data_IF_940862194120
#
_entry.id   IF_940862194120
#
_cell.length_a   1.000
_cell.length_b   1.000
_cell.length_c   1.000
_cell.angle_alpha   90.00
_cell.angle_beta   90.00
_cell.angle_gamma   90.00
#
_symmetry.space_group_name_H-M   'P 1'
#
loop_
_entity.id
_entity.type
_entity.pdbx_description
1 polymer ?
#
# COMPACT_ATOMS: atom_id res chain seq x y z
N UNK A 1 0.64 -28.04 12.90
CA UNK A 1 0.95 -26.95 12.07
C UNK A 1 0.21 -27.85 11.10
N UNK A 2 -0.45 -26.91 10.31
CA UNK A 2 -1.76 -26.95 9.64
C UNK A 2 -0.61 -27.40 8.27
N UNK A 3 0.69 -26.91 8.27
CA UNK A 3 1.30 -26.97 6.74
C UNK A 3 1.83 -28.37 6.43
N UNK A 4 1.63 -29.74 7.30
CA UNK A 4 2.00 -30.76 7.33
C UNK A 4 1.03 -31.75 6.48
N UNK A 5 -0.48 -31.07 6.24
CA UNK A 5 -1.34 -32.12 5.60
C UNK A 5 -1.53 -31.68 4.07
N UNK A 6 -1.32 -30.56 4.32
CA UNK A 6 -1.48 -30.34 2.81
C UNK A 6 -0.72 -29.44 1.65
N UNK A 7 -0.80 -30.08 0.39
CA UNK A 7 0.25 -29.11 -0.14
C UNK A 7 0.03 -27.91 -0.93
N UNK A 8 0.92 -27.07 -1.26
CA UNK A 8 0.82 -25.53 -1.17
C UNK A 8 -0.15 -25.05 -1.96
N UNK A 9 0.12 -26.06 -3.64
CA UNK A 9 -0.42 -25.44 -4.82
C UNK A 9 -1.78 -25.56 -4.83
N UNK A 10 -2.32 -26.87 -3.42
CA UNK A 10 -3.69 -27.00 -3.02
C UNK A 10 -4.45 -25.81 -2.56
N UNK A 11 -3.65 -25.20 -1.08
CA UNK A 11 -4.13 -23.96 -0.68
C UNK A 11 -4.19 -22.69 -1.80
N UNK A 12 -3.18 -22.73 -1.95
CA UNK A 12 -3.24 -21.54 -3.38
C UNK A 12 -4.66 -21.36 -4.23
N UNK A 13 -4.86 -22.97 -4.61
CA UNK A 13 -6.08 -23.06 -6.01
C UNK A 13 -7.26 -22.82 -4.89
N UNK A 14 -7.45 -23.35 -3.68
CA UNK A 14 -8.93 -23.36 -2.98
C UNK A 14 -9.12 -22.07 -2.83
N UNK A 15 -7.89 -21.09 -2.12
CA UNK A 15 -8.08 -19.66 -2.25
C UNK A 15 -8.53 -19.03 -4.12
N UNK A 16 -7.29 -19.36 -4.70
CA UNK A 16 -7.96 -18.84 -6.00
C UNK A 16 -9.58 -18.66 -5.93
N UNK A 17 -10.24 -19.89 -5.90
CA UNK A 17 -11.38 -20.78 -5.90
C UNK A 17 -12.60 -19.61 -4.99
N UNK A 18 -12.23 -19.40 -4.27
CA UNK A 18 -12.98 -18.36 -2.99
C UNK A 18 -12.61 -16.90 -4.01
N UNK A 19 -11.69 -16.84 -4.09
CA UNK A 19 -11.46 -15.10 -4.52
C UNK A 19 -12.50 -14.37 -5.65
N UNK A 20 -12.70 -15.79 -6.70
CA UNK A 20 -13.25 -15.71 -7.54
C UNK A 20 -14.39 -15.48 -7.49
N UNK A 21 -15.21 -16.20 -6.40
CA UNK A 21 -16.54 -16.69 -5.91
C UNK A 21 -16.78 -15.27 -5.00
N UNK A 22 -15.92 -14.70 -4.19
CA UNK A 22 -16.12 -13.44 -3.25
C UNK A 22 -16.03 -12.28 -4.67
N UNK A 23 -15.13 -12.47 -5.68
CA UNK A 23 -15.45 -10.98 -6.63
C UNK A 23 -16.43 -10.91 -7.21
N UNK A 24 -17.39 -12.36 -7.78
CA UNK A 24 -18.67 -12.54 -8.47
C UNK A 24 -19.78 -11.88 -7.64
N UNK A 25 -19.56 -11.82 -6.09
CA UNK A 25 -20.24 -11.68 -5.29
C UNK A 25 -20.01 -9.91 -4.66
N UNK A 26 -19.02 -9.20 -5.16
CA UNK A 26 -18.94 -7.89 -4.61
C UNK A 26 -19.35 -7.29 -5.37
N UNK A 27 -20.13 -6.81 -6.21
CA UNK A 27 -20.86 -5.93 -7.04
C UNK A 27 -22.23 -5.80 -6.38
N UNK A 28 -22.76 -6.91 -6.03
CA UNK A 28 -23.83 -6.83 -5.28
C UNK A 28 -23.81 -6.73 -3.63
N UNK A 29 -22.78 -6.92 -3.34
CA UNK A 29 -22.83 -6.24 -2.11
C UNK A 29 -22.51 -4.90 -1.95
N UNK A 30 -21.39 -4.11 -2.98
CA UNK A 30 -21.51 -2.84 -2.66
C UNK A 30 -22.67 -2.07 -3.70
N UNK A 31 -23.47 -2.52 -4.26
CA UNK A 31 -25.33 -2.15 -4.18
C UNK A 31 -25.51 -1.44 -2.98
N UNK A 32 -25.09 -2.17 -1.76
CA UNK A 32 -26.61 -2.22 -0.59
C UNK A 32 -25.42 -0.92 0.39
N UNK A 33 -25.78 0.18 0.03
CA UNK A 33 -25.58 1.34 0.89
C UNK A 33 -25.36 1.04 2.40
N UNK A 34 -24.73 0.35 3.16
CA UNK A 34 -25.18 0.31 4.13
C UNK A 34 -23.75 0.11 5.09
N UNK A 35 -23.66 1.23 6.00
CA UNK A 35 -21.91 0.99 6.57
C UNK A 35 -21.58 0.24 7.03
N UNK A 36 -22.23 -0.67 7.46
CA UNK A 36 -21.98 -1.96 8.00
C UNK A 36 -21.45 -2.31 7.33
N UNK A 37 -21.75 -3.03 6.16
CA UNK A 37 -21.35 -3.72 4.73
C UNK A 37 -20.05 -3.29 4.30
N UNK A 38 -20.23 -1.97 4.28
CA UNK A 38 -18.82 -1.16 3.85
C UNK A 38 -17.79 -1.70 4.72
N UNK A 39 -18.09 -1.77 5.64
CA UNK A 39 -16.88 -1.85 7.15
C UNK A 39 -16.48 -3.42 7.07
N UNK A 40 -17.51 -4.44 6.68
CA UNK A 40 -16.82 -5.70 6.81
C UNK A 40 -16.30 -6.42 5.13
N UNK A 41 -17.02 -5.32 4.18
CA UNK A 41 -15.90 -5.22 2.72
C UNK A 41 -14.70 -5.01 3.28
N UNK A 42 -14.49 -3.40 3.90
CA UNK A 42 -13.29 -3.23 4.11
C UNK A 42 -12.17 -4.35 5.10
N UNK A 43 -13.04 -5.17 5.95
CA UNK A 43 -12.00 -5.79 6.44
C UNK A 43 -11.41 -7.37 5.69
N UNK A 44 -12.39 -7.34 5.01
CA UNK A 44 -12.38 -8.61 4.13
C UNK A 44 -11.38 -8.19 3.16
N UNK A 45 -10.72 -7.13 2.26
CA UNK A 45 -10.06 -6.70 1.80
C UNK A 45 -8.58 -7.05 2.71
N UNK A 46 -8.55 -6.49 3.61
CA UNK A 46 -7.28 -6.26 4.98
C UNK A 46 -7.08 -7.76 4.92
N UNK A 47 -7.66 -8.98 5.02
CA UNK A 47 -7.91 -10.45 5.34
C UNK A 47 -7.04 -10.84 3.90
N UNK A 48 -7.63 -9.97 2.92
CA UNK A 48 -7.48 -10.75 1.74
C UNK A 48 -5.64 -10.48 1.47
N UNK A 49 -5.28 -9.21 1.70
CA UNK A 49 -4.00 -8.49 1.69
C UNK A 49 -3.17 -9.82 2.47
N UNK A 50 -3.30 -10.09 3.73
CA UNK A 50 -2.40 -10.91 4.81
C UNK A 50 -2.31 -12.25 3.87
N UNK A 51 -3.85 -12.51 3.59
CA UNK A 51 -3.61 -14.16 2.83
C UNK A 51 -2.26 -14.08 2.08
N UNK A 52 -2.50 -13.13 0.76
CA UNK A 52 -1.72 -12.92 -0.33
C UNK A 52 -0.15 -12.83 0.52
N UNK A 53 0.17 -11.98 1.79
CA UNK A 53 1.49 -11.73 1.98
C UNK A 53 1.97 -12.95 2.91
N UNK A 54 0.82 -14.27 3.23
CA UNK A 54 1.10 -14.92 3.71
C UNK A 54 1.19 -15.91 3.40
N UNK A 55 0.69 -16.39 1.57
CA UNK A 55 0.89 -17.30 1.03
C UNK A 55 2.06 -17.20 -0.02
N UNK A 56 2.59 -15.91 -0.31
CA UNK A 56 3.23 -15.40 -1.22
C UNK A 56 2.55 -15.44 -2.89
N UNK A 57 1.38 -14.79 -2.59
CA UNK A 57 1.00 -14.52 -4.00
C UNK A 57 1.12 -13.43 -4.76
N UNK A 58 1.19 -12.64 -5.82
CA UNK A 58 1.48 -11.96 -6.59
C UNK A 58 0.06 -10.99 -6.29
N UNK A 59 0.24 -10.01 -5.37
CA UNK A 59 -0.91 -9.33 -5.36
C UNK A 59 -1.47 -8.67 -6.88
N UNK A 60 -2.31 -9.01 -7.60
CA UNK A 60 -2.51 -8.52 -8.77
C UNK A 60 -4.14 -7.59 -7.84
N UNK A 61 -3.15 -6.31 -7.79
CA UNK A 61 -4.47 -5.36 -7.43
C UNK A 61 -5.80 -5.27 -8.11
N UNK A 62 -6.82 -6.06 -7.31
CA UNK A 62 -8.20 -6.34 -8.36
C UNK A 62 -8.70 -4.81 -8.66
N UNK A 63 -8.48 -4.95 -9.90
CA UNK A 63 -9.54 -3.57 -10.96
C UNK A 63 -10.58 -3.18 -9.88
N UNK A 64 -11.39 -3.96 -9.30
CA UNK A 64 -12.29 -3.49 -8.82
C UNK A 64 -12.28 -3.11 -7.70
N UNK A 65 -11.70 -3.76 -6.41
CA UNK A 65 -10.75 -2.66 -5.62
C UNK A 65 -10.10 -1.04 -6.13
N UNK A 66 -9.60 -1.05 -7.23
CA UNK A 66 -9.30 0.20 -7.61
C UNK A 66 -10.11 1.11 -8.07
N UNK A 67 -11.56 0.40 -8.51
CA UNK A 67 -12.68 0.89 -9.21
C UNK A 67 -13.43 1.38 -7.80
N UNK A 68 -13.08 1.12 -6.94
CA UNK A 68 -13.68 1.27 -5.47
C UNK A 68 -13.30 2.40 -4.66
N UNK A 69 -12.19 2.40 -4.50
CA UNK A 69 -11.07 3.62 -4.36
C UNK A 69 -11.31 4.74 -5.06
N UNK A 70 -11.66 4.70 -6.30
CA UNK A 70 -11.30 5.88 -7.54
C UNK A 70 -12.93 5.97 -7.09
N UNK A 71 -14.12 5.43 -6.63
CA UNK A 71 -15.24 6.28 -6.56
C UNK A 71 -15.36 6.76 -5.28
N UNK A 72 -14.74 6.35 -4.11
CA UNK A 72 -14.87 6.75 -2.84
C UNK A 72 -13.83 8.09 -2.56
N UNK A 73 -12.97 8.20 -3.16
CA UNK A 73 -12.22 9.80 -3.73
C UNK A 73 -12.67 10.40 -4.61
N UNK A 74 -13.78 10.17 -5.59
CA UNK A 74 -14.65 11.03 -5.94
C UNK A 74 -15.90 11.55 -5.36
N UNK A 75 -16.65 11.08 -4.84
CA UNK A 75 -17.53 11.12 -3.74
C UNK A 75 -16.81 12.20 -2.67
N UNK A 76 -15.63 12.17 -2.06
CA UNK A 76 -15.08 12.75 -1.17
C UNK A 76 -14.98 14.32 -1.83
N UNK A 77 -14.02 14.10 -3.06
CA UNK A 77 -14.06 15.53 -3.52
C UNK A 77 -15.93 16.52 -4.30
N UNK A 78 -16.18 15.09 -4.40
CA UNK A 78 -17.29 15.95 -4.48
C UNK A 78 -18.34 16.53 -3.25
N UNK A 79 -18.23 15.64 -2.15
CA UNK A 79 -18.51 16.11 -1.20
C UNK A 79 -17.87 17.31 -0.60
N UNK A 80 -16.50 17.58 -0.85
CA UNK A 80 -15.70 18.79 -0.66
C UNK A 80 -16.22 20.47 -1.36
N UNK A 81 -16.73 20.20 -2.48
CA UNK A 81 -17.30 21.09 -3.05
C UNK A 81 -18.36 21.18 -2.63
N UNK A 82 -19.78 20.56 -2.77
CA UNK A 82 -20.81 20.62 -1.60
C UNK A 82 -20.84 21.83 -0.41
N UNK A 83 -20.02 21.33 0.41
CA UNK A 83 -19.44 21.76 1.61
C UNK A 83 -19.03 23.14 1.82
N UNK A 84 -17.89 23.43 0.82
CA UNK A 84 -16.86 24.13 0.46
C UNK A 84 -17.42 25.32 -0.70
N UNK A 85 -18.76 25.84 0.00
CA UNK A 85 -19.63 27.04 -0.52
C UNK A 85 -18.62 28.42 -0.59
N UNK A 86 -19.09 29.07 -1.57
CA UNK A 86 -18.79 30.82 -1.82
C UNK A 86 -18.12 31.25 -0.96
N UNK A 87 -18.94 30.86 0.55
CA UNK A 87 -18.05 31.25 2.08
C UNK A 87 -17.00 30.93 1.67
N UNK A 88 -16.62 30.24 1.85
CA UNK A 88 -15.35 29.52 2.69
C UNK A 88 -13.92 30.54 1.63
N UNK A 89 -14.11 30.64 0.16
CA UNK A 89 -13.81 31.40 -0.62
C UNK A 89 -13.66 32.83 -0.21
N UNK A 90 -14.10 33.44 0.52
CA UNK A 90 -13.97 35.16 0.93
C UNK A 90 -13.06 35.04 1.91
N UNK A 91 -12.24 33.73 2.60
CA UNK A 91 -11.52 33.95 3.71
C UNK A 91 -9.78 33.23 2.56
N UNK A 92 -10.38 33.40 1.39
CA UNK A 92 -8.73 33.01 0.38
C UNK A 92 -7.73 34.73 0.00
N UNK A 93 -6.65 34.62 0.12
CA UNK A 93 -6.02 35.70 -0.66
C UNK A 93 -6.27 36.03 -2.20
N UNK A 94 -6.08 34.68 -3.06
CA UNK A 94 -6.56 34.52 -4.15
C UNK A 94 -8.01 33.29 -4.59
N UNK A 95 -9.01 33.67 -4.15
CA UNK A 95 -9.84 32.61 -4.57
C UNK A 95 -9.82 31.96 -6.32
N UNK A 96 -9.44 32.90 -7.01
CA UNK A 96 -9.37 32.64 -8.61
C UNK A 96 -8.84 31.19 -8.72
N UNK A 97 -7.42 31.38 -8.28
CA UNK A 97 -6.43 30.75 -8.60
C UNK A 97 -6.86 29.33 -7.40
N UNK A 98 -7.44 29.79 -6.24
CA UNK A 98 -7.62 28.24 -5.07
C UNK A 98 -8.74 27.50 -6.06
N UNK A 99 -9.75 28.09 -7.06
CA UNK A 99 -11.05 27.72 -7.82
C UNK A 99 -10.65 26.60 -8.91
N UNK A 100 -9.38 27.64 -9.70
CA UNK A 100 -9.03 26.96 -10.89
C UNK A 100 -7.71 25.41 -10.50
N UNK A 101 -7.23 25.72 -9.42
CA UNK A 101 -6.60 24.62 -8.90
C UNK A 101 -7.64 23.03 -8.37
N UNK A 102 -8.97 23.28 -7.90
CA UNK A 102 -9.84 22.73 -7.32
C UNK A 102 -10.21 21.92 -8.63
N UNK A 103 -10.54 22.69 -9.32
CA UNK A 103 -11.26 22.75 -10.90
C UNK A 103 -10.32 21.71 -11.58
N UNK A 104 -9.07 22.15 -11.62
CA UNK A 104 -7.78 21.24 -12.53
C UNK A 104 -7.36 19.46 -11.77
N UNK A 105 -8.07 19.62 -10.06
CA UNK A 105 -7.87 18.48 -9.41
C UNK A 105 -9.39 17.85 -9.64
N UNK A 106 -10.16 18.23 -9.70
CA UNK A 106 -11.82 17.45 -9.67
C UNK A 106 -11.53 16.65 -11.11
N UNK A 107 -11.15 17.30 -12.47
CA UNK A 107 -11.00 17.02 -13.65
C UNK A 107 -10.10 15.64 -13.69
N UNK A 108 -8.75 15.96 -12.88
CA UNK A 108 -7.65 14.50 -12.80
C UNK A 108 -8.35 13.44 -12.37
N UNK A 109 -9.19 13.85 -11.17
CA UNK A 109 -9.65 12.87 -10.67
C UNK A 109 -10.47 11.83 -11.17
N UNK A 110 -11.72 12.78 -11.89
CA UNK A 110 -13.04 12.39 -13.01
C UNK A 110 -12.19 11.76 -14.14
N UNK A 111 -10.82 11.92 -15.09
CA UNK A 111 -10.36 11.00 -15.58
C UNK A 111 -10.20 9.68 -15.02
N UNK A 112 -8.84 9.65 -14.20
CA UNK A 112 -8.91 8.40 -13.47
C UNK A 112 -9.88 7.78 -13.31
N UNK A 113 -10.77 7.90 -12.89
CA UNK A 113 -12.16 7.51 -12.61
C UNK A 113 -12.98 6.75 -14.03
N UNK A 114 -12.88 7.49 -15.02
CA UNK A 114 -13.12 7.09 -15.79
C UNK A 114 -12.77 6.34 -16.81
N UNK A 115 -11.24 6.49 -16.83
CA UNK A 115 -9.81 5.02 -17.52
C UNK A 115 -10.50 4.05 -16.51
N UNK A 116 -10.76 3.77 -15.25
CA UNK A 116 -10.75 2.90 -14.43
C UNK A 116 -12.20 2.05 -14.50
N UNK A 117 -13.16 3.02 -15.07
CA UNK A 117 -14.54 2.41 -15.56
C UNK A 117 -14.38 2.09 -16.99
N UNK A 118 -13.54 2.19 -17.94
CA UNK A 118 -13.32 1.65 -19.19
C UNK A 118 -12.64 0.67 -19.28
N UNK A 119 -12.09 0.33 -17.91
CA UNK A 119 -11.15 -0.96 -17.88
C UNK A 119 -10.25 -0.68 -19.20
N UNK A 120 -9.69 0.07 -19.05
CA UNK A 120 -8.64 0.71 -19.66
C UNK A 120 -7.14 -0.37 -19.39
N UNK A 121 -5.73 0.47 -19.96
CA UNK A 121 -4.82 -0.84 -20.14
C UNK A 121 -3.98 -0.25 -18.53
N UNK A 122 -3.12 -1.03 -17.47
CA UNK A 122 -2.93 -0.69 -16.38
C UNK A 122 -1.98 0.57 -16.62
N UNK A 123 -0.94 0.67 -17.42
CA UNK A 123 -0.09 1.80 -18.02
C UNK A 123 -0.65 2.89 -18.07
N UNK A 124 -1.77 3.04 -18.89
CA UNK A 124 -2.79 4.68 -18.86
C UNK A 124 -3.78 5.05 -17.15
N UNK A 125 -4.08 4.24 -16.39
CA UNK A 125 -3.99 3.94 -15.72
C UNK A 125 -3.60 4.82 -14.59
N UNK A 126 -1.96 4.10 -14.16
CA UNK A 126 -1.00 4.60 -13.73
C UNK A 126 -0.47 6.02 -13.66
N UNK A 127 -0.21 6.35 -15.45
CA UNK A 127 -0.13 7.63 -15.80
C UNK A 127 -1.07 8.59 -15.32
N UNK A 128 -2.64 8.37 -15.44
CA UNK A 128 -3.81 9.23 -15.17
C UNK A 128 -3.89 9.10 -13.54
N UNK A 129 -3.10 8.11 -13.08
CA UNK A 129 -3.18 8.65 -11.37
C UNK A 129 -2.00 9.66 -11.15
N UNK A 130 -0.78 9.55 -11.58
CA UNK A 130 0.33 10.58 -11.34
C UNK A 130 0.11 12.08 -11.75
N UNK A 131 -1.22 12.20 -12.93
CA UNK A 131 -1.63 13.70 -12.55
C UNK A 131 -2.57 13.93 -11.23
N UNK A 132 -3.13 12.95 -10.78
CA UNK A 132 -4.02 12.87 -9.50
C UNK A 132 -2.83 13.07 -8.07
N UNK A 133 -2.32 12.06 -7.87
CA UNK A 133 -0.94 12.52 -7.17
C UNK A 133 -0.26 14.12 -7.55
N UNK A 134 -0.56 14.46 -8.62
CA UNK A 134 0.32 16.48 -8.54
C UNK A 134 -0.78 17.66 -8.46
N UNK A 135 -1.73 17.28 -8.71
CA UNK A 135 -3.04 17.98 -8.51
C UNK A 135 -3.22 18.13 -7.46
N UNK A 136 -3.73 16.55 -6.61
CA UNK A 136 -4.35 16.76 -5.50
C UNK A 136 -3.19 17.45 -4.10
N UNK A 137 -1.74 17.06 -4.31
CA UNK A 137 -0.76 17.89 -3.76
C UNK A 137 -1.06 19.52 -3.75
N UNK A 138 -1.55 19.81 -5.10
CA UNK A 138 -1.57 21.64 -5.60
C UNK A 138 -2.80 22.16 -5.07
N UNK A 139 -3.62 20.92 -4.54
CA UNK A 139 -5.08 20.76 -4.35
C UNK A 139 -4.99 21.48 -2.44
N UNK A 140 -4.81 20.21 -1.99
CA UNK A 140 -4.09 20.12 -0.45
C UNK A 140 -3.79 21.33 0.33
N UNK A 141 -2.67 21.87 -0.57
CA UNK A 141 -1.82 23.10 -0.33
C UNK A 141 -2.42 24.61 -0.28
N UNK A 142 -3.19 24.52 -1.34
CA UNK A 142 -4.11 25.56 -1.66
C UNK A 142 -5.02 25.68 -0.38
N UNK A 143 -5.63 24.47 -0.08
CA UNK A 143 -6.96 24.69 1.12
C UNK A 143 -6.93 23.79 2.11
N UNK A 144 -5.63 24.16 2.86
CA UNK A 144 -4.78 24.27 4.01
C UNK A 144 -5.05 24.64 4.96
N UNK A 145 -5.17 26.01 4.84
CA UNK A 145 -5.40 26.98 5.39
C UNK A 145 -7.45 27.37 5.78
N UNK A 146 -8.07 26.62 4.98
CA UNK A 146 -9.33 26.27 5.57
C UNK A 146 -9.47 26.58 6.83
N UNK A 147 -10.30 27.58 7.73
CA UNK A 147 -10.91 27.40 8.93
C UNK A 147 -12.02 26.43 9.57
N UNK A 148 -12.68 25.91 8.51
CA UNK A 148 -13.68 25.05 8.77
C UNK A 148 -13.21 23.81 9.26
N UNK A 149 -13.60 23.60 9.95
CA UNK A 149 -13.02 21.53 10.74
C UNK A 149 -13.53 20.64 9.93
N UNK A 150 -15.05 20.63 9.23
CA UNK A 150 -15.95 19.90 8.89
C UNK A 150 -15.01 19.89 7.01
N UNK A 151 -14.59 20.94 6.84
CA UNK A 151 -13.66 21.05 5.51
C UNK A 151 -11.72 20.22 5.42
N UNK A 152 -11.85 20.75 6.77
CA UNK A 152 -10.57 20.04 7.24
C UNK A 152 -10.31 18.77 7.05
N UNK A 153 -11.54 18.07 7.88
CA UNK A 153 -12.01 16.34 7.73
C UNK A 153 -11.76 16.01 6.18
N UNK A 154 -12.44 16.66 5.62
CA UNK A 154 -12.80 16.05 3.96
C UNK A 154 -11.26 16.24 3.51
N UNK A 155 -10.51 16.93 3.76
CA UNK A 155 -9.52 17.08 2.79
C UNK A 155 -8.17 16.07 3.50
N UNK A 156 -8.35 15.89 5.00
CA UNK A 156 -7.54 14.21 5.39
C UNK A 156 -8.02 13.06 4.75
N UNK A 157 -9.58 12.67 4.68
CA UNK A 157 -10.03 11.41 3.82
C UNK A 157 -9.72 11.72 2.15
N UNK A 158 -9.53 12.64 1.52
CA UNK A 158 -8.71 13.24 0.14
C UNK A 158 -7.13 12.86 0.42
N UNK A 159 -6.31 13.34 1.48
CA UNK A 159 -5.26 12.41 1.08
C UNK A 159 -4.93 11.10 1.78
N UNK A 160 -5.74 10.90 2.39
CA UNK A 160 -5.70 9.42 2.42
C UNK A 160 -5.96 8.33 1.68
N UNK A 161 -7.07 9.00 0.87
CA UNK A 161 -7.10 8.22 -0.19
C UNK A 161 -6.15 7.65 -1.28
N UNK A 162 -6.00 8.92 -1.44
CA UNK A 162 -4.64 9.14 -2.78
C UNK A 162 -3.79 8.69 -2.16
N UNK A 163 -2.97 8.35 -0.81
CA UNK A 163 -2.33 7.50 -0.18
C UNK A 163 -2.70 6.19 -0.37
N UNK A 164 -3.53 5.56 -0.42
CA UNK A 164 -4.30 4.41 -0.27
C UNK A 164 -4.11 3.72 -1.93
N UNK A 165 -4.69 4.82 -2.70
CA UNK A 165 -4.49 4.01 -4.15
C UNK A 165 -3.10 4.22 -4.73
N UNK A 166 -2.27 5.30 -3.98
CA UNK A 166 -0.87 4.91 -4.61
C UNK A 166 -0.05 3.60 -3.88
N UNK A 167 -0.77 3.27 -2.77
CA UNK A 167 -0.37 1.58 -2.79
C UNK A 167 -0.68 0.61 -3.35
N UNK A 168 -2.24 0.90 -3.65
CA UNK A 168 -2.83 -0.09 -4.45
C UNK A 168 -2.27 -0.53 -5.73
N UNK A 169 -2.15 0.52 -6.57
CA UNK A 169 -1.47 0.58 -8.12
C UNK A 169 -0.16 -0.17 -8.50
N UNK A 170 0.30 -0.62 -7.06
CA UNK A 170 1.42 -1.31 -6.94
C UNK A 170 2.68 -0.18 -7.94
N UNK A 171 2.62 1.10 -7.84
CA UNK A 171 3.15 2.55 -8.43
C UNK A 171 4.40 2.48 -7.59
N UNK A 172 4.80 1.29 -7.21
CA UNK A 172 6.71 1.04 -6.52
C UNK A 172 7.24 2.19 -7.61
N UNK A 173 8.13 2.89 -7.04
CA UNK A 173 9.50 3.40 -7.28
C UNK A 173 9.00 4.50 -8.75
N UNK A 174 8.31 5.71 -7.93
CA UNK A 174 8.89 7.34 -8.48
C UNK A 174 8.79 8.22 -7.24
N UNK A 175 8.29 7.57 -6.19
CA UNK A 175 8.27 8.78 -4.75
C UNK A 175 9.83 8.17 -4.27
N UNK A 176 10.70 8.79 -3.67
CA UNK A 176 11.70 8.38 -2.53
C UNK A 176 11.29 7.51 -1.56
N UNK A 177 11.69 6.30 -1.69
CA UNK A 177 10.82 5.62 -0.49
C UNK A 177 11.81 6.53 1.40
N UNK A 178 10.26 6.58 1.95
CA UNK A 178 10.34 7.01 3.54
C UNK A 178 11.63 6.32 3.95
N UNK A 179 12.79 7.37 4.28
CA UNK A 179 14.41 7.01 4.69
C UNK A 179 13.70 6.37 5.90
N UNK A 180 12.65 6.80 6.58
CA UNK A 180 12.38 6.39 8.07
C UNK A 180 11.41 5.21 8.24
N UNK A 181 10.34 4.82 6.96
CA UNK A 181 10.12 3.98 6.82
C UNK A 181 11.28 2.53 6.34
N UNK A 182 11.98 2.74 5.67
CA UNK A 182 13.22 2.05 5.45
C UNK A 182 14.66 1.60 6.76
N UNK A 183 14.50 2.68 7.30
CA UNK A 183 15.11 2.28 8.78
C UNK A 183 14.31 1.51 9.48
N UNK A 184 13.23 1.53 9.60
CA UNK A 184 12.02 0.51 10.70
C UNK A 184 12.19 -0.39 10.45
N UNK A 185 12.14 -0.80 8.82
CA UNK A 185 11.72 -2.20 8.19
C UNK A 185 13.25 -3.03 8.38
N UNK A 186 14.53 -2.03 8.38
CA UNK A 186 15.51 -2.65 8.42
C UNK A 186 16.57 -3.09 9.85
N UNK A 187 16.04 -2.12 10.62
CA UNK A 187 16.03 -2.24 12.24
C UNK A 187 14.98 -3.86 12.84
N UNK A 188 13.37 -3.71 12.27
CA UNK A 188 13.13 -4.85 12.59
C UNK A 188 14.00 -6.56 12.06
N UNK A 189 14.16 -6.08 10.95
CA UNK A 189 14.85 -7.62 9.53
C UNK A 189 16.56 -7.62 10.52
N UNK A 190 16.67 -7.01 11.13
CA UNK A 190 18.44 -7.38 11.73
C UNK A 190 17.88 -7.64 13.70
N UNK A 191 16.43 -7.36 13.83
CA UNK A 191 16.06 -7.81 15.40
C UNK A 191 15.85 -9.28 15.25
N UNK A 192 14.96 -9.63 14.40
CA UNK A 192 14.27 -11.03 14.14
C UNK A 192 15.47 -11.83 13.36
N UNK A 193 16.65 -11.30 12.83
CA UNK A 193 17.34 -12.29 12.28
C UNK A 193 18.47 -12.33 13.63
N UNK A 194 18.23 -11.87 14.80
CA UNK A 194 19.50 -11.67 15.39
C UNK A 194 18.41 -13.20 16.44
N UNK A 195 17.27 -13.12 16.60
CA UNK A 195 16.59 -13.64 17.37
C UNK A 195 16.35 -14.98 17.05
N UNK A 196 16.49 -15.04 15.60
CA UNK A 196 16.45 -16.79 14.53
C UNK A 196 17.84 -17.00 14.61
N UNK A 197 18.67 -16.24 15.16
CA UNK A 197 20.01 -17.00 14.99
C UNK A 197 20.69 -17.11 16.39
N UNK A 198 19.50 -16.54 17.53
CA UNK A 198 19.57 -17.19 18.53
C UNK A 198 19.44 -18.79 19.21
N UNK A 199 17.95 -18.95 18.22
CA UNK A 199 17.04 -20.05 18.57
C UNK A 199 17.59 -21.08 17.76
N UNK A 200 18.37 -21.23 16.32
CA UNK A 200 19.03 -21.52 15.91
C UNK A 200 20.31 -22.52 16.82
N UNK A 201 21.43 -21.33 16.95
CA UNK A 201 22.63 -21.90 17.90
C UNK A 201 21.83 -22.53 19.19
N UNK A 202 20.78 -22.18 20.11
CA UNK A 202 20.09 -23.21 21.35
C UNK A 202 19.61 -24.42 20.07
N UNK A 203 19.10 -24.79 19.81
CA UNK A 203 18.63 -25.58 18.92
C UNK A 203 20.19 -27.06 18.53
N UNK A 204 21.10 -26.31 18.03
CA UNK A 204 21.81 -27.09 17.56
C UNK A 204 22.62 -27.64 18.45
N UNK A 205 23.19 -26.56 19.61
CA UNK A 205 23.31 -27.00 20.63
C UNK A 205 22.44 -28.52 21.63
N UNK A 206 21.63 -28.68 21.37
CA UNK A 206 20.31 -29.54 21.71
C UNK A 206 20.31 -30.47 20.89
N UNK A 207 20.21 -30.51 19.60
CA UNK A 207 19.73 -31.47 19.11
C UNK A 207 21.13 -32.35 18.65
N UNK A 208 21.99 -31.42 18.14
CA UNK A 208 23.33 -31.88 17.37
C UNK A 208 23.81 -32.35 16.35
N UNK A 209 22.48 -32.34 15.51
CA UNK A 209 22.71 -32.58 13.92
C UNK A 209 23.80 -32.41 12.80
N UNK A 210 24.15 -33.56 11.88
CA UNK A 210 25.42 -33.57 11.16
C UNK A 210 25.70 -32.35 10.59
N UNK A 211 24.53 -31.43 9.99
CA UNK A 211 24.42 -30.25 9.25
C UNK A 211 24.26 -29.68 10.02
N UNK A 212 25.33 -28.89 11.16
CA UNK A 212 25.22 -28.55 12.13
C UNK A 212 26.33 -27.32 12.48
N UNK A 213 27.55 -27.16 11.22
CA UNK A 213 28.26 -26.25 11.13
C UNK A 213 27.95 -25.72 9.78
N UNK A 214 27.02 -26.47 8.82
CA UNK A 214 26.15 -25.72 7.46
C UNK A 214 25.19 -24.62 8.26
N UNK A 215 24.62 -25.02 9.02
CA UNK A 215 23.27 -24.29 9.33
C UNK A 215 23.43 -22.92 10.36
N UNK A 216 24.70 -23.47 11.20
CA UNK A 216 24.68 -22.42 11.92
C UNK A 216 25.78 -21.28 11.33
N UNK A 217 26.36 -21.53 10.13
CA UNK A 217 27.01 -20.97 9.10
C UNK A 217 26.24 -20.12 8.43
N UNK A 218 25.12 -21.06 7.92
CA UNK A 218 24.02 -20.53 6.97
C UNK A 218 23.41 -18.83 7.89
N UNK A 219 23.08 -19.22 9.03
CA UNK A 219 22.07 -18.41 10.64
C UNK A 219 22.83 -17.11 10.59
N UNK A 220 24.23 -17.21 10.74
CA UNK A 220 25.21 -16.27 10.86
C UNK A 220 25.41 -15.21 9.86
N UNK A 221 25.35 -15.92 8.43
CA UNK A 221 25.43 -14.94 7.65
C UNK A 221 24.27 -14.06 7.06
N UNK A 222 23.09 -14.94 7.36
CA UNK A 222 21.56 -13.92 7.14
C UNK A 222 22.17 -12.86 8.18
N UNK A 223 22.13 -13.11 9.33
CA UNK A 223 22.15 -11.77 10.47
C UNK A 223 23.48 -11.01 9.96
N UNK A 224 24.57 -10.93 9.52
CA UNK A 224 25.66 -9.97 9.16
C UNK A 224 24.78 -9.24 7.88
N UNK A 225 23.93 -10.05 6.93
CA UNK A 225 23.38 -9.23 6.07
C UNK A 225 22.39 -8.68 6.39
N UNK A 226 21.87 -8.66 7.24
CA UNK A 226 20.45 -8.27 8.08
C UNK A 226 21.52 -6.63 8.22
N UNK A 227 22.17 -7.04 9.08
CA UNK A 227 22.96 -5.50 9.73
C UNK A 227 23.57 -5.11 8.92
N UNK A 228 24.24 -5.47 7.70
CA UNK A 228 24.74 -4.81 6.62
C UNK A 228 23.71 -3.83 5.83
N UNK A 229 22.30 -4.48 5.76
CA UNK A 229 21.51 -3.46 4.95
C UNK A 229 20.99 -2.77 6.10
N UNK A 230 20.70 -2.49 7.17
CA UNK A 230 20.43 -2.13 8.23
C UNK A 230 21.70 -0.91 8.25
N UNK A 231 22.86 -0.72 8.71
CA UNK A 231 23.83 0.09 8.18
C UNK A 231 23.78 0.81 7.28
N UNK A 232 23.53 -0.08 5.54
CA UNK A 232 23.43 0.82 4.56
C UNK A 232 22.29 1.61 4.12
N UNK A 233 20.98 1.02 4.86
CA UNK A 233 19.97 2.44 5.22
C UNK A 233 20.15 3.68 5.89
N UNK A 234 20.69 3.31 7.06
CA UNK A 234 21.38 4.58 7.61
C UNK A 234 22.10 5.81 7.45
N UNK A 235 23.47 4.93 6.20
CA UNK A 235 24.13 6.04 5.35
C UNK A 235 23.75 6.39 4.60
N UNK A 236 22.59 6.87 4.02
CA UNK A 236 22.28 7.28 2.60
C UNK A 236 22.48 7.04 1.69
N UNK A 237 22.93 5.44 1.05
CA UNK A 237 23.48 4.87 0.49
C UNK A 237 22.66 5.08 -0.90
N UNK A 238 23.23 4.99 -2.28
CA UNK A 238 22.02 5.08 -3.80
C UNK A 238 21.47 4.08 -3.67
N UNK A 239 20.21 4.32 -4.42
CA UNK A 239 19.21 3.37 -4.52
C UNK A 239 19.51 1.93 -5.01
N UNK A 240 20.68 2.14 -6.53
CA UNK A 240 20.59 0.47 -6.60
C UNK A 240 21.65 -0.11 -5.85
N UNK A 241 22.41 0.18 -4.82
CA UNK A 241 23.35 -0.16 -4.07
C UNK A 241 22.31 -0.94 -2.88
N UNK A 242 21.33 -0.54 -2.62
CA UNK A 242 20.54 -1.00 -1.41
C UNK A 242 19.72 -2.17 -1.73
N UNK A 243 18.85 -1.60 -3.68
CA UNK A 243 18.20 -2.87 -4.07
C UNK A 243 19.06 -3.98 -4.43
N UNK A 244 20.16 -4.05 -4.87
CA UNK A 244 21.72 -5.61 -4.54
C UNK A 244 21.61 -5.86 -3.30
N UNK A 245 21.71 -5.61 -2.19
CA UNK A 245 22.03 -5.99 -0.76
C UNK A 245 20.24 -6.06 -0.54
N UNK A 246 19.40 -5.43 -0.78
CA UNK A 246 17.85 -6.63 -0.40
C UNK A 246 17.70 -7.75 -1.34
N UNK A 247 18.07 -7.71 -2.46
CA UNK A 247 17.79 -9.40 -3.31
C UNK A 247 19.17 -9.87 -3.24
N UNK A 248 20.42 -9.68 -2.31
CA UNK A 248 21.42 -10.65 -1.36
C UNK A 248 20.75 -11.44 0.03
N UNK A 249 19.64 -10.33 0.59
CA UNK A 249 19.14 -10.86 1.84
C UNK A 249 18.14 -11.57 1.35
N UNK A 250 17.21 -11.44 0.40
CA UNK A 250 16.53 -12.37 0.04
C UNK A 250 16.84 -13.33 -0.32
N UNK A 251 17.74 -13.59 -1.12
CA UNK A 251 18.70 -14.79 -1.54
C UNK A 251 18.83 -15.79 -0.81
N UNK A 252 19.37 -15.62 0.63
CA UNK A 252 20.05 -15.94 1.40
C UNK A 252 19.31 -16.56 3.04
N UNK A 253 17.90 -16.28 2.55
CA UNK A 253 16.51 -16.53 3.25
C UNK A 253 16.06 -17.86 2.68
#
# INVERSE_FOLDING_TARGET
>A
MVVDEYDYERIVSEYNGFDQSLAALMPQLTSIRNPYIERTIQRLYTANDLVHELLWMENTTSKAELKRMADALMQDVDQFYLRTGLVLLLGFKDPARALSTASDFYGTVQNFHDLLERGEADNKVAESYGYVEEEGRRFLAAFRQTKSQAAVAVLQEIEDDIATIRRELNLGDSAPVSQQKLRTVAASLEDLADQLDMDIRQWLNSERPAYRTEAATASTTFLKRAQQLHRRVDTESRPTELLREVDAVFADW
#
